data_IF_434979542585
#
_entry.id   IF_434979542585
#
_cell.length_a   1.000
_cell.length_b   1.000
_cell.length_c   1.000
_cell.angle_alpha   90.00
_cell.angle_beta   90.00
_cell.angle_gamma   90.00
#
_symmetry.space_group_name_H-M   'P 1'
#
loop_
_entity.id
_entity.type
_entity.pdbx_description
1 polymer ?
#
# COMPACT_ATOMS: atom_id res chain seq x y z
N UNK A 1 21.10 -8.99 -19.71
CA UNK A 1 20.26 -8.11 -19.08
C UNK A 1 19.42 -8.58 -18.35
N UNK A 2 19.62 -8.26 -16.91
CA UNK A 2 18.55 -8.41 -15.98
C UNK A 2 17.79 -6.96 -15.63
N UNK A 3 16.45 -7.18 -16.16
CA UNK A 3 15.28 -6.43 -15.50
C UNK A 3 15.05 -6.78 -14.62
N UNK A 4 15.37 -6.03 -13.38
CA UNK A 4 14.53 -6.01 -12.06
C UNK A 4 13.05 -4.89 -11.98
N UNK A 5 12.08 -5.46 -11.57
CA UNK A 5 10.93 -4.39 -11.57
C UNK A 5 10.46 -4.08 -10.22
N UNK A 6 9.79 -3.48 -9.72
CA UNK A 6 9.34 -3.23 -8.03
C UNK A 6 8.26 -2.76 -8.43
N UNK A 7 6.69 -3.27 -7.41
CA UNK A 7 6.00 -2.42 -8.06
C UNK A 7 5.57 -2.51 -6.13
N UNK A 8 4.82 -1.04 -5.84
CA UNK A 8 4.10 -1.20 -4.60
C UNK A 8 3.34 -1.07 -4.73
N UNK A 9 1.87 -0.85 -3.59
CA UNK A 9 0.67 -1.33 -3.95
C UNK A 9 0.27 -0.70 -2.30
N UNK A 10 -1.19 -0.09 -2.04
CA UNK A 10 -1.61 0.01 -0.83
C UNK A 10 -2.53 -1.10 -0.33
N UNK A 11 -2.68 -1.95 -1.52
CA UNK A 11 -3.67 -2.68 -1.27
C UNK A 11 -2.78 -4.22 -1.24
N UNK A 12 -3.59 -5.52 -0.09
CA UNK A 12 -2.89 -6.24 -0.29
C UNK A 12 -3.26 -7.38 -1.28
N UNK A 13 -2.22 -8.24 -1.85
CA UNK A 13 -2.27 -9.23 -2.62
C UNK A 13 -4.03 -9.57 -2.76
N UNK A 14 -4.48 -9.96 -1.39
CA UNK A 14 -5.44 -10.63 -1.17
C UNK A 14 -7.17 -10.00 -1.56
N UNK A 15 -6.29 -8.93 -2.15
CA UNK A 15 -7.85 -7.98 -1.81
C UNK A 15 -7.86 -7.52 -3.57
N UNK A 16 -6.71 -8.06 -4.48
CA UNK A 16 -6.73 -7.75 -5.84
C UNK A 16 -8.04 -8.70 -6.66
N UNK A 17 -8.83 -9.34 -6.23
CA UNK A 17 -9.73 -10.14 -6.62
C UNK A 17 -11.05 -8.73 -6.97
N UNK A 18 -11.05 -7.89 -5.93
CA UNK A 18 -11.81 -6.75 -5.71
C UNK A 18 -11.55 -5.66 -7.09
N UNK A 19 -10.17 -5.41 -6.69
CA UNK A 19 -9.44 -4.39 -7.45
C UNK A 19 -9.82 -4.51 -9.17
N UNK A 20 -9.40 -6.21 -9.41
CA UNK A 20 -9.86 -6.25 -11.02
C UNK A 20 -11.53 -6.59 -10.92
N UNK A 21 -12.43 -6.74 -10.16
CA UNK A 21 -13.50 -7.17 -10.36
C UNK A 21 -13.46 -8.78 -11.25
N UNK A 22 -12.29 -9.28 -11.09
CA UNK A 22 -12.74 -10.63 -11.30
C UNK A 22 -11.15 -11.56 -10.55
N UNK A 23 -11.35 -12.41 -9.82
CA UNK A 23 -10.71 -12.73 -9.23
C UNK A 23 -9.56 -14.12 -9.83
N UNK A 24 -10.34 -14.40 -11.21
CA UNK A 24 -9.62 -15.41 -12.35
C UNK A 24 -8.56 -14.60 -13.05
N UNK A 25 -8.75 -13.41 -13.09
CA UNK A 25 -7.45 -12.16 -13.75
C UNK A 25 -6.88 -12.07 -13.02
N UNK A 26 -7.11 -11.63 -11.39
CA UNK A 26 -6.01 -11.55 -9.99
C UNK A 26 -5.43 -12.53 -10.18
N UNK A 27 -5.59 -13.73 -9.69
CA UNK A 27 -5.08 -14.82 -9.64
C UNK A 27 -4.29 -15.10 -10.87
N UNK A 28 -3.89 -15.36 -11.93
CA UNK A 28 -3.31 -14.93 -13.13
C UNK A 28 -2.57 -14.49 -13.08
N UNK A 29 -2.67 -12.43 -12.79
CA UNK A 29 -1.49 -11.99 -12.75
C UNK A 29 -0.79 -11.88 -11.41
N UNK A 30 -0.91 -12.58 -10.64
CA UNK A 30 -0.09 -12.33 -9.22
C UNK A 30 0.43 -13.86 -9.35
N UNK A 31 -0.14 -14.77 -9.98
CA UNK A 31 1.14 -16.05 -10.42
C UNK A 31 2.21 -15.21 -10.91
N UNK A 32 2.01 -14.23 -12.08
CA UNK A 32 3.21 -14.02 -12.99
C UNK A 32 4.08 -13.00 -12.05
N UNK A 33 3.18 -12.51 -11.53
CA UNK A 33 4.24 -11.41 -10.37
C UNK A 33 4.82 -11.82 -9.50
N UNK A 34 4.26 -13.38 -8.96
CA UNK A 34 5.28 -13.39 -7.59
C UNK A 34 5.95 -14.83 -8.02
N UNK A 35 5.56 -15.81 -9.46
CA UNK A 35 7.35 -16.61 -9.73
C UNK A 35 8.36 -15.99 -9.24
N UNK A 36 8.67 -15.00 -9.43
CA UNK A 36 10.02 -13.66 -9.39
C UNK A 36 10.38 -13.03 -8.19
N UNK A 37 9.43 -12.67 -7.31
CA UNK A 37 9.33 -11.79 -6.49
C UNK A 37 9.30 -12.20 -5.64
N UNK A 38 9.95 -11.17 -4.34
CA UNK A 38 9.86 -11.08 -3.22
C UNK A 38 8.71 -10.58 -2.60
N UNK A 39 7.80 -10.59 -1.80
CA UNK A 39 6.90 -9.82 -1.34
C UNK A 39 7.07 -9.19 0.10
N UNK A 40 6.96 -7.81 0.18
CA UNK A 40 7.04 -6.88 1.62
C UNK A 40 5.96 -6.14 1.60
N UNK A 41 5.34 -7.36 2.93
CA UNK A 41 4.01 -5.68 3.44
C UNK A 41 4.36 -5.06 4.48
N UNK A 42 4.47 -3.66 4.43
CA UNK A 42 4.95 -2.72 4.49
C UNK A 42 3.61 -1.85 6.10
N UNK A 43 4.00 -2.35 6.90
CA UNK A 43 3.46 -1.74 8.17
C UNK A 43 3.63 -0.52 8.64
N UNK A 44 2.77 0.02 9.39
CA UNK A 44 3.13 1.45 10.38
C UNK A 44 2.43 2.77 10.12
N UNK A 45 3.11 3.70 10.79
CA UNK A 45 1.86 4.85 10.99
C UNK A 45 3.02 5.84 9.54
N UNK A 46 2.07 6.45 8.52
CA UNK A 46 2.14 7.27 7.66
C UNK A 46 3.72 8.29 8.23
N UNK A 47 4.94 8.11 7.48
CA UNK A 47 5.79 8.79 7.45
C UNK A 47 5.29 10.72 7.46
N UNK A 48 4.71 10.80 5.99
CA UNK A 48 4.08 12.00 5.89
C UNK A 48 3.01 12.45 7.63
N UNK A 49 2.70 11.69 8.14
CA UNK A 49 1.90 11.98 9.14
C UNK A 49 2.37 12.19 10.41
N UNK A 50 3.87 11.12 10.26
CA UNK A 50 4.59 11.91 11.40
C UNK A 50 5.78 13.13 11.21
N UNK A 51 6.44 13.63 10.14
CA UNK A 51 6.48 14.80 9.60
C UNK A 51 5.77 16.20 9.83
N UNK A 52 4.56 15.51 9.97
CA UNK A 52 3.49 16.90 9.59
C UNK A 52 3.14 17.13 11.54
N UNK A 53 3.35 15.76 12.16
CA UNK A 53 3.49 16.04 13.63
C UNK A 53 4.68 16.61 14.43
N UNK A 54 5.57 16.15 13.47
CA UNK A 54 6.89 16.80 14.55
C UNK A 54 7.15 18.33 13.76
N UNK A 55 6.87 18.64 12.47
CA UNK A 55 6.75 20.36 12.43
C UNK A 55 5.04 20.70 12.91
N UNK A 56 4.47 20.18 14.12
CA UNK A 56 3.29 21.22 14.97
C UNK A 56 2.21 21.30 14.15
N UNK A 57 2.11 20.93 12.58
CA UNK A 57 1.06 20.95 11.57
C UNK A 57 -0.22 20.09 12.14
N UNK A 58 0.06 18.91 13.38
CA UNK A 58 -1.22 18.56 13.50
C UNK A 58 -1.99 18.79 14.85
N UNK A 59 -1.54 19.96 15.38
CA UNK A 59 -2.05 21.12 16.35
C UNK A 59 -3.05 21.89 16.53
N UNK A 60 -4.60 21.36 15.40
CA UNK A 60 -5.48 22.10 15.36
C UNK A 60 -6.52 21.59 14.99
N UNK A 61 -7.67 20.72 15.72
CA UNK A 61 -8.80 20.39 16.05
C UNK A 61 -9.73 19.20 16.67
N UNK A 62 -9.45 19.03 18.31
CA UNK A 62 -10.02 18.62 19.17
C UNK A 62 -10.49 19.63 19.66
N UNK A 63 -10.68 21.05 19.62
CA UNK A 63 -11.36 21.93 20.91
C UNK A 63 -12.22 22.44 20.37
N UNK A 64 -13.19 22.46 18.99
CA UNK A 64 -14.55 22.98 18.64
C UNK A 64 -15.46 22.06 17.88
N UNK A 65 -15.69 21.28 19.42
CA UNK A 65 -17.38 20.62 19.76
C UNK A 65 -17.72 21.56 21.44
N UNK A 66 -18.19 22.76 21.49
CA UNK A 66 -18.54 23.02 22.13
C UNK A 66 -20.03 23.02 21.30
#
# INVERSE_FOLDING_TARGET
>A
MHHAWSITTNQVVTQWGAVFGDEVLAAAILDRLLHHSHTLMISGDSYRLKQKKKAGLLGGNAASAR
#
